data_IF_017730659592
#
_entry.id   IF_017730659592
#
_cell.length_a   1.000
_cell.length_b   1.000
_cell.length_c   1.000
_cell.angle_alpha   90.00
_cell.angle_beta   90.00
_cell.angle_gamma   90.00
#
_symmetry.space_group_name_H-M   'P 1'
#
loop_
_entity.id
_entity.type
_entity.pdbx_description
1 polymer ?
#
# COMPACT_ATOMS: atom_id res chain seq x y z
N UNK A 1 -5.51 -16.32 -22.46
CA UNK A 1 -5.64 -16.10 -21.32
C UNK A 1 -4.72 -14.36 -21.01
N UNK A 2 -3.55 -14.16 -21.10
CA UNK A 2 -2.81 -12.85 -21.37
C UNK A 2 -3.42 -11.81 -21.84
N UNK A 3 -4.40 -11.83 -22.88
CA UNK A 3 -5.05 -10.85 -23.13
C UNK A 3 -5.89 -10.05 -22.81
N UNK A 4 -6.78 -10.59 -21.51
CA UNK A 4 -7.68 -10.00 -20.73
C UNK A 4 -6.90 -9.09 -19.47
N UNK A 5 -5.79 -9.29 -19.04
CA UNK A 5 -4.91 -8.61 -18.28
C UNK A 5 -4.38 -7.15 -18.31
N UNK A 6 -3.85 -7.42 -19.83
CA UNK A 6 -3.26 -6.59 -20.90
C UNK A 6 -4.17 -5.19 -20.64
N UNK A 7 -5.73 -5.70 -21.53
CA UNK A 7 -6.64 -4.89 -21.94
C UNK A 7 -7.54 -4.49 -20.17
N UNK A 8 -7.48 -5.21 -19.27
CA UNK A 8 -7.58 -4.80 -18.00
C UNK A 8 -6.62 -3.51 -17.10
N UNK A 9 -5.52 -3.45 -17.87
CA UNK A 9 -4.39 -2.64 -16.93
C UNK A 9 -4.48 -1.38 -17.85
N UNK A 10 -4.53 -1.64 -19.21
CA UNK A 10 -4.63 -0.14 -20.80
C UNK A 10 -6.03 0.43 -19.96
N UNK A 11 -7.29 -0.08 -19.52
CA UNK A 11 -8.57 0.45 -18.92
C UNK A 11 -8.35 1.03 -17.74
N UNK A 12 -7.73 0.27 -16.95
CA UNK A 12 -7.29 0.75 -15.44
C UNK A 12 -6.77 2.30 -15.78
N UNK A 13 -5.29 2.34 -16.54
CA UNK A 13 -4.30 3.52 -16.41
C UNK A 13 -5.40 4.61 -17.37
N UNK A 14 -6.41 4.44 -18.20
CA UNK A 14 -7.21 5.18 -18.40
C UNK A 14 -7.86 5.92 -18.00
N UNK A 15 -8.54 5.34 -16.98
CA UNK A 15 -9.44 5.93 -16.00
C UNK A 15 -8.54 6.32 -14.45
N UNK A 16 -7.53 6.09 -14.42
CA UNK A 16 -6.66 6.84 -13.28
C UNK A 16 -6.17 7.94 -14.05
N UNK A 17 -5.92 8.02 -15.39
CA UNK A 17 -5.72 9.23 -15.86
C UNK A 17 -6.71 10.61 -16.16
N UNK A 18 -7.58 9.70 -16.40
CA UNK A 18 -9.03 10.50 -16.22
C UNK A 18 -9.27 11.43 -15.18
N UNK A 19 -8.91 10.21 -14.20
CA UNK A 19 -9.75 10.76 -12.31
C UNK A 19 -8.42 11.73 -12.04
N UNK A 20 -7.30 11.79 -12.64
CA UNK A 20 -6.21 12.59 -12.20
C UNK A 20 -6.21 14.36 -13.15
N UNK A 21 -6.95 14.23 -13.70
CA UNK A 21 -7.15 14.99 -15.06
C UNK A 21 -8.58 16.17 -14.59
N UNK A 22 -9.26 15.11 -13.86
CA UNK A 22 -10.61 15.77 -13.47
C UNK A 22 -10.47 16.32 -12.18
N UNK A 23 -9.25 15.95 -11.42
CA UNK A 23 -8.42 16.98 -10.19
C UNK A 23 -7.54 17.54 -10.17
N UNK A 24 -7.27 17.80 -11.43
CA UNK A 24 -6.21 19.21 -12.41
C UNK A 24 -4.27 18.12 -11.51
N UNK A 25 -4.35 16.73 -11.38
CA UNK A 25 -3.17 15.94 -10.98
C UNK A 25 -2.49 15.80 -12.80
N UNK A 26 -1.02 15.63 -12.18
CA UNK A 26 -0.29 14.52 -13.11
C UNK A 26 -0.12 13.26 -13.08
N UNK A 27 -1.32 12.91 -14.28
CA UNK A 27 -1.00 10.87 -14.05
C UNK A 27 -0.08 10.24 -13.63
N UNK A 28 1.29 10.87 -13.72
CA UNK A 28 2.51 10.48 -13.97
C UNK A 28 2.97 9.87 -12.17
N UNK A 29 1.78 10.68 -11.58
CA UNK A 29 2.26 10.74 -10.26
C UNK A 29 1.96 9.45 -9.34
N UNK A 30 1.37 9.05 -9.87
CA UNK A 30 0.03 7.89 -9.71
C UNK A 30 0.37 6.36 -9.96
N UNK A 31 1.03 6.16 -9.30
CA UNK A 31 1.42 4.64 -9.31
C UNK A 31 0.18 3.50 -9.08
N UNK A 32 0.57 2.38 -10.05
CA UNK A 32 -0.19 1.18 -10.40
C UNK A 32 0.01 -0.21 -9.35
N UNK A 33 0.09 -0.17 -8.16
CA UNK A 33 -0.30 -1.46 -7.37
C UNK A 33 -1.37 -3.02 -7.98
N UNK A 34 -0.43 -4.08 -8.71
CA UNK A 34 -1.19 -5.07 -8.76
C UNK A 34 -1.11 -5.96 -7.36
N UNK A 35 -2.07 -6.40 -7.05
CA UNK A 35 -2.72 -6.70 -5.74
C UNK A 35 -2.51 -8.42 -6.29
N UNK A 36 -1.74 -9.34 -5.96
CA UNK A 36 -1.51 -10.70 -6.93
C UNK A 36 -1.81 -11.52 -5.82
N UNK A 37 -2.08 -11.34 -4.76
CA UNK A 37 -2.83 -12.59 -3.57
C UNK A 37 -3.42 -13.61 -4.68
N UNK A 38 -3.24 -14.71 -4.22
CA UNK A 38 -3.70 -16.48 -4.37
C UNK A 38 -3.59 -16.31 -6.01
N UNK A 39 -3.16 -14.99 -7.03
CA UNK A 39 -2.48 -15.38 -8.32
C UNK A 39 -0.93 -16.70 -8.35
N UNK A 40 -0.86 -17.14 -9.08
CA UNK A 40 0.64 -18.17 -9.35
C UNK A 40 1.11 -17.04 -10.00
N UNK A 41 2.63 -17.22 -9.68
CA UNK A 41 3.72 -16.33 -10.33
C UNK A 41 3.47 -16.08 -12.13
N UNK A 42 3.30 -16.98 -12.71
CA UNK A 42 3.20 -17.54 -14.25
C UNK A 42 2.54 -16.52 -14.79
N UNK A 43 0.79 -15.93 -13.94
CA UNK A 43 0.00 -15.66 -14.38
C UNK A 43 0.39 -13.71 -13.91
N UNK A 44 1.22 -13.68 -12.95
CA UNK A 44 1.79 -12.27 -12.33
C UNK A 44 2.58 -11.79 -13.03
N UNK A 45 3.34 -12.44 -13.65
CA UNK A 45 4.65 -12.35 -14.54
C UNK A 45 4.05 -11.45 -16.03
N UNK A 46 2.83 -12.00 -16.16
CA UNK A 46 2.37 -11.01 -17.79
C UNK A 46 2.08 -9.84 -17.38
N UNK A 47 1.89 -9.52 -16.23
CA UNK A 47 1.54 -7.99 -15.70
C UNK A 47 2.70 -7.54 -15.31
N UNK A 48 3.25 -7.70 -14.99
CA UNK A 48 4.55 -7.00 -14.28
C UNK A 48 5.28 -5.73 -15.10
N UNK A 49 5.33 -5.78 -16.37
CA UNK A 49 5.97 -5.26 -17.03
C UNK A 49 5.29 -3.64 -17.43
N UNK A 50 3.74 -3.93 -17.04
CA UNK A 50 2.90 -2.39 -17.22
C UNK A 50 2.52 -1.95 -15.27
N UNK A 51 2.94 -2.69 -14.89
CA UNK A 51 2.62 -2.47 -12.83
C UNK A 51 4.34 -1.71 -12.10
N UNK A 52 3.58 -0.67 -11.08
CA UNK A 52 4.57 0.01 -10.80
C UNK A 52 5.24 -0.60 -9.79
N UNK A 53 4.32 -1.66 -8.72
CA UNK A 53 4.53 -2.21 -7.59
C UNK A 53 3.37 -3.50 -7.63
N UNK A 54 4.30 -4.65 -6.82
CA UNK A 54 3.43 -5.93 -6.52
C UNK A 54 2.70 -5.84 -5.01
N UNK A 55 1.78 -6.21 -5.27
CA UNK A 55 1.54 -5.90 -3.77
C UNK A 55 0.93 -7.17 -2.92
N UNK A 56 1.26 -7.37 -2.25
CA UNK A 56 0.97 -9.11 -0.91
C UNK A 56 0.44 -9.02 0.28
N UNK A 57 -0.68 -9.92 0.24
CA UNK A 57 -1.46 -9.43 1.69
C UNK A 57 -1.02 -10.61 2.53
N UNK A 58 -0.26 -11.46 2.34
CA UNK A 58 0.51 -12.42 3.20
C UNK A 58 1.98 -12.90 2.84
N UNK A 59 3.21 -12.88 3.66
CA UNK A 59 4.52 -13.22 4.23
C UNK A 59 4.61 -14.56 3.47
N UNK A 60 4.27 -15.51 3.83
CA UNK A 60 4.31 -16.70 3.48
C UNK A 60 3.81 -17.14 2.12
N UNK A 61 2.56 -16.62 1.67
CA UNK A 61 2.65 -16.78 -0.02
C UNK A 61 3.84 -15.75 -0.61
N UNK A 62 4.21 -14.39 -0.62
CA UNK A 62 4.86 -14.14 -1.23
C UNK A 62 6.10 -14.77 -0.95
N UNK A 63 6.76 -15.10 -0.08
CA UNK A 63 7.86 -16.14 0.28
C UNK A 63 8.04 -17.34 -0.69
N UNK A 64 6.78 -17.81 -0.79
CA UNK A 64 6.68 -19.08 -1.96
C UNK A 64 6.90 -18.52 -3.31
N UNK A 65 6.54 -17.63 -3.48
CA UNK A 65 6.49 -16.47 -5.27
C UNK A 65 7.61 -15.94 -5.26
N UNK A 66 8.68 -15.67 -4.05
CA UNK A 66 9.75 -14.73 -4.58
C UNK A 66 10.85 -15.71 -4.69
N UNK A 67 10.75 -16.94 -4.52
CA UNK A 67 11.63 -18.74 -5.03
C UNK A 67 11.62 -18.92 -6.18
N UNK A 68 9.81 -18.81 -6.79
CA UNK A 68 10.22 -18.81 -8.37
C UNK A 68 10.03 -17.12 -9.40
N UNK A 69 10.40 -16.53 -8.75
CA UNK A 69 10.46 -14.88 -9.17
C UNK A 69 11.75 -14.95 -10.22
N UNK A 70 11.96 -14.14 -11.44
CA UNK A 70 13.33 -14.18 -12.06
C UNK A 70 14.13 -13.08 -11.39
N UNK A 71 14.89 -13.26 -11.38
CA UNK A 71 16.13 -12.90 -10.87
C UNK A 71 16.24 -11.19 -11.47
N UNK A 72 16.08 -10.79 -12.45
CA UNK A 72 16.13 -10.01 -13.66
C UNK A 72 14.84 -8.77 -13.22
N UNK A 73 14.17 -9.42 -12.64
CA UNK A 73 13.00 -8.30 -12.70
C UNK A 73 12.78 -7.99 -11.25
N UNK A 74 12.85 -6.28 -10.91
CA UNK A 74 13.13 -5.70 -10.07
C UNK A 74 11.61 -4.87 -9.69
N UNK A 75 10.90 -5.10 -9.69
CA UNK A 75 9.46 -4.91 -9.52
C UNK A 75 9.60 -4.59 -8.09
N UNK A 76 9.45 -3.37 -7.40
CA UNK A 76 9.35 -3.37 -5.99
C UNK A 76 7.98 -4.21 -5.16
N UNK A 77 8.18 -4.55 -4.10
CA UNK A 77 7.14 -5.51 -3.46
C UNK A 77 6.94 -4.80 -1.95
N UNK A 78 5.67 -4.62 -1.51
CA UNK A 78 5.39 -4.38 -0.43
C UNK A 78 4.26 -5.24 -0.19
N UNK A 79 4.21 -5.17 1.38
CA UNK A 79 3.11 -5.75 2.15
C UNK A 79 2.19 -5.23 2.69
N UNK A 80 0.67 -5.48 2.41
CA UNK A 80 -0.43 -4.60 2.54
C UNK A 80 -1.56 -5.36 3.04
N UNK A 81 -0.76 -6.17 3.23
CA UNK A 81 -1.69 -7.13 4.47
C UNK A 81 -1.27 -7.10 6.06
N UNK A 82 -1.99 -7.44 6.97
CA UNK A 82 -1.17 -7.33 8.47
C UNK A 82 -0.33 -7.88 8.68
N UNK A 83 0.50 -7.20 9.67
CA UNK A 83 1.79 -8.54 9.91
C UNK A 83 1.56 -8.87 10.81
N UNK A 84 1.84 -10.36 11.04
CA UNK A 84 1.76 -11.02 12.21
C UNK A 84 3.47 -10.75 12.78
N UNK A 85 3.61 -10.79 14.19
CA UNK A 85 4.94 -10.54 14.70
C UNK A 85 5.86 -11.90 14.40
N UNK A 86 5.48 -12.99 14.46
CA UNK A 86 6.45 -14.09 13.70
C UNK A 86 6.70 -14.34 12.80
N UNK A 87 6.63 -13.30 11.56
CA UNK A 87 6.30 -13.03 10.61
C UNK A 87 7.34 -11.88 9.75
N UNK A 88 7.69 -11.02 11.08
CA UNK A 88 8.17 -9.71 10.63
C UNK A 88 9.94 -9.95 10.21
N UNK A 89 10.55 -10.70 10.66
CA UNK A 89 11.83 -10.87 10.30
C UNK A 89 11.66 -11.44 8.56
N UNK A 90 11.21 -12.25 8.26
CA UNK A 90 10.56 -12.71 6.71
C UNK A 90 10.11 -11.74 6.11
N UNK A 91 9.19 -10.94 7.18
CA UNK A 91 8.77 -9.91 5.91
C UNK A 91 9.77 -8.77 5.28
N UNK A 92 10.71 -8.33 6.30
CA UNK A 92 12.01 -7.49 5.98
C UNK A 92 12.95 -8.24 4.76
N UNK A 93 12.68 -9.47 5.06
CA UNK A 93 13.75 -10.39 3.89
C UNK A 93 12.98 -10.39 2.22
N UNK A 94 12.07 -9.90 2.73
CA UNK A 94 10.94 -10.14 1.13
C UNK A 94 10.68 -9.17 0.14
N UNK A 95 10.13 -7.93 1.07
CA UNK A 95 9.53 -6.97 0.90
C UNK A 95 10.50 -5.65 1.04
N UNK A 96 10.01 -4.90 -0.02
CA UNK A 96 10.70 -3.70 0.07
C UNK A 96 10.44 -2.89 1.02
N UNK A 97 8.86 -3.20 0.72
CA UNK A 97 8.34 -1.70 1.82
C UNK A 97 6.78 -2.27 2.47
N UNK A 98 6.72 -1.89 4.04
CA UNK A 98 5.57 -2.43 4.75
C UNK A 98 4.38 -1.07 4.53
N UNK A 99 3.22 -1.52 4.21
CA UNK A 99 2.57 -0.41 4.49
C UNK A 99 1.35 -0.66 5.85
N UNK A 100 1.64 -1.52 6.27
CA UNK A 100 0.68 -1.99 7.37
C UNK A 100 1.56 -1.92 8.91
N UNK A 101 1.94 -0.56 8.75
CA UNK A 101 2.59 -0.35 10.81
C UNK A 101 1.33 0.79 11.21
N UNK A 102 0.75 -0.15 11.91
CA UNK A 102 -0.35 0.49 12.78
C UNK A 102 -0.51 0.61 14.25
N UNK A 103 1.17 0.15 14.68
CA UNK A 103 1.16 0.25 16.51
C UNK A 103 2.75 0.35 16.50
N UNK A 104 3.31 1.17 18.16
CA UNK A 104 4.81 1.87 18.07
C UNK A 104 5.20 -0.17 18.32
N UNK A 105 4.24 -0.98 18.61
CA UNK A 105 5.01 -2.43 18.99
C UNK A 105 5.12 -2.90 17.56
N UNK A 106 4.37 -2.88 16.54
CA UNK A 106 5.19 -3.36 15.43
C UNK A 106 6.22 -2.56 14.68
N UNK A 107 6.06 -1.43 14.96
CA UNK A 107 7.25 -0.92 14.25
C UNK A 107 8.48 -0.94 15.12
N UNK A 108 9.17 -1.13 16.81
CA UNK A 108 10.16 -1.01 17.79
C UNK A 108 10.13 -2.70 16.90
N UNK A 109 9.72 -3.78 17.27
CA UNK A 109 9.94 -4.76 16.07
C UNK A 109 10.86 -5.04 14.98
N UNK A 110 10.26 -4.03 13.95
CA UNK A 110 10.91 -4.79 12.98
C UNK A 110 12.02 -3.82 13.20
N UNK A 111 11.95 -2.56 13.53
CA UNK A 111 13.41 -1.74 14.53
C UNK A 111 14.33 -2.89 14.70
N UNK A 112 13.84 -3.43 15.82
CA UNK A 112 15.17 -4.05 16.38
C UNK A 112 15.35 -5.28 15.74
N UNK A 113 14.69 -5.83 14.29
CA UNK A 113 15.29 -7.07 13.66
C UNK A 113 16.36 -6.36 12.89
N UNK A 114 15.99 -5.10 12.31
CA UNK A 114 16.89 -4.37 11.56
C UNK A 114 18.46 -4.14 12.08
N UNK A 115 17.96 -4.13 13.58
CA UNK A 115 19.11 -4.17 14.15
C UNK A 115 20.42 -4.79 13.97
N UNK A 116 19.53 -6.17 13.92
CA UNK A 116 21.19 -7.36 13.92
C UNK A 116 21.40 -6.99 12.58
N UNK A 117 21.14 -6.60 11.65
CA UNK A 117 21.78 -6.31 10.18
C UNK A 117 21.92 -4.81 9.80
N UNK A 118 23.18 -4.52 9.15
CA UNK A 118 23.42 -3.42 8.47
C UNK A 118 22.03 -2.09 7.93
N UNK A 119 21.02 -2.63 7.95
CA UNK A 119 20.17 -2.12 6.84
C UNK A 119 19.42 -1.08 8.08
N UNK A 120 19.58 0.38 7.65
CA UNK A 120 18.90 1.48 8.26
C UNK A 120 18.06 2.23 6.66
N UNK A 121 16.92 3.21 7.54
CA UNK A 121 15.69 3.63 6.21
C UNK A 121 14.87 2.52 5.79
N UNK A 122 14.85 1.57 6.37
CA UNK A 122 13.87 0.90 5.96
C UNK A 122 12.57 1.17 5.42
N UNK A 123 11.98 1.61 4.02
CA UNK A 123 10.57 1.95 4.14
C UNK A 123 9.30 1.70 4.68
N UNK A 124 8.48 2.32 5.48
CA UNK A 124 6.80 2.49 5.56
C UNK A 124 6.30 2.98 5.52
N UNK A 125 4.62 2.47 5.52
CA UNK A 125 3.64 3.75 5.44
C UNK A 125 3.00 3.17 7.33
N UNK A 126 2.40 4.12 7.65
CA UNK A 126 1.44 4.19 8.59
C UNK A 126 0.08 3.71 8.33
N UNK A 127 -0.43 2.63 8.95
CA UNK A 127 -2.22 2.25 8.17
C UNK A 127 -2.51 2.70 9.22
N UNK A 128 -3.63 3.81 8.67
CA UNK A 128 -4.69 4.80 9.55
C UNK A 128 -5.97 3.93 9.02
N UNK A 129 -6.56 3.78 10.52
CA UNK A 129 -8.26 3.69 10.04
C UNK A 129 -9.14 5.04 9.93
N UNK A 130 -9.52 5.27 8.67
CA UNK A 130 -10.22 6.70 8.42
C UNK A 130 -11.76 6.58 8.26
N UNK A 131 -12.21 4.33 8.28
CA UNK A 131 -13.50 4.87 8.43
C UNK A 131 -13.96 4.02 9.78
N UNK A 132 -13.55 4.61 11.10
CA UNK A 132 -13.65 4.36 12.18
C UNK A 132 -14.54 2.89 12.54
N UNK A 133 -14.34 2.37 11.60
CA UNK A 133 -14.74 0.52 12.00
C UNK A 133 -14.02 0.14 13.29
N UNK A 134 -14.29 -0.65 13.64
CA UNK A 134 -13.35 -1.70 15.08
C UNK A 134 -12.99 -2.45 14.22
N UNK A 135 -13.15 -3.04 13.19
CA UNK A 135 -13.24 -4.32 13.08
C UNK A 135 -11.85 -4.11 11.53
N UNK A 136 -11.62 -2.90 11.42
CA UNK A 136 -10.71 -2.75 10.05
C UNK A 136 -9.07 -2.69 11.35
N UNK A 137 -8.42 -2.97 10.72
CA UNK A 137 -6.97 -2.50 10.85
C UNK A 137 -6.63 -1.13 10.90
N UNK A 138 -5.27 -0.41 11.29
CA UNK A 138 -4.89 0.37 11.32
C UNK A 138 -5.50 1.41 12.54
N UNK A 139 -4.45 2.05 13.14
CA UNK A 139 -4.18 3.21 14.05
C UNK A 139 -5.61 4.28 13.85
N UNK A 140 -6.46 4.97 14.98
CA UNK A 140 -7.30 5.74 14.55
C UNK A 140 -6.42 7.29 14.26
N UNK A 141 -7.47 7.64 13.20
CA UNK A 141 -6.68 8.94 13.24
C UNK A 141 -6.64 10.01 14.10
N UNK A 142 -6.82 10.28 15.28
CA UNK A 142 -6.57 11.11 16.23
C UNK A 142 -5.18 10.61 16.98
N UNK A 143 -4.56 9.19 17.00
CA UNK A 143 -3.45 8.75 17.30
C UNK A 143 -2.31 8.81 16.79
N UNK A 144 -2.40 8.89 15.32
CA UNK A 144 -1.90 8.94 13.83
C UNK A 144 -0.43 10.26 14.39
N UNK A 145 -0.76 11.25 14.67
CA UNK A 145 0.57 12.19 15.18
C UNK A 145 1.80 11.34 16.56
N UNK A 146 0.60 10.87 17.66
CA UNK A 146 1.60 10.63 18.16
C UNK A 146 2.30 8.87 17.89
N UNK A 147 1.59 8.46 17.23
CA UNK A 147 2.14 6.84 16.45
C UNK A 147 3.76 7.62 15.70
N UNK A 148 3.06 8.41 14.55
CA UNK A 148 4.69 9.05 14.19
C UNK A 148 5.48 9.38 15.27
N UNK A 149 5.61 10.20 16.03
CA UNK A 149 6.34 11.03 16.95
C UNK A 149 7.15 10.05 17.51
N UNK A 150 6.32 8.77 18.12
CA UNK A 150 6.64 7.60 18.62
C UNK A 150 7.63 6.69 17.87
N UNK A 151 7.28 6.55 16.57
CA UNK A 151 8.62 5.83 15.66
C UNK A 151 9.47 6.27 15.14
N UNK A 152 9.42 7.67 14.81
CA UNK A 152 10.53 8.61 15.00
C UNK A 152 11.63 8.50 15.51
N UNK A 153 11.33 8.53 17.29
CA UNK A 153 11.93 8.63 18.33
C UNK A 153 12.42 7.24 18.81
N UNK A 154 11.99 5.95 18.40
CA UNK A 154 12.20 4.87 18.99
C UNK A 154 12.43 3.94 18.06
N UNK A 155 12.80 4.06 16.87
CA UNK A 155 12.78 2.97 15.52
C UNK A 155 13.44 4.35 14.01
N UNK A 156 14.61 4.42 14.84
CA UNK A 156 15.54 5.29 14.10
C UNK A 156 16.10 4.60 12.63
N UNK A 157 15.80 3.21 12.56
CA UNK A 157 16.11 2.35 11.02
C UNK A 157 14.86 2.09 10.82
N UNK A 158 13.64 2.46 10.48
CA UNK A 158 12.60 2.59 9.54
C UNK A 158 12.52 4.31 9.11
N UNK A 159 11.95 4.44 7.98
CA UNK A 159 12.00 5.92 7.17
C UNK A 159 10.13 5.60 6.69
N UNK A 160 9.60 6.39 7.51
CA UNK A 160 8.46 6.69 7.45
C UNK A 160 8.31 7.98 5.94
N UNK A 161 7.73 6.84 5.41
CA UNK A 161 7.71 7.71 3.97
C UNK A 161 5.90 8.26 3.12
N UNK A 162 5.10 7.25 3.88
CA UNK A 162 3.87 7.66 3.84
C UNK A 162 2.65 7.23 4.56
N UNK A 163 1.33 7.44 4.39
CA UNK A 163 0.50 6.73 4.79
C UNK A 163 -0.65 5.53 4.09
N UNK A 164 -1.29 4.62 4.68
CA UNK A 164 -2.23 3.62 4.42
C UNK A 164 -3.42 3.78 4.79
N UNK A 165 -4.74 3.58 4.00
CA UNK A 165 -5.83 3.40 4.58
C UNK A 165 -6.94 2.61 3.61
N UNK A 166 -7.39 1.93 4.24
CA UNK A 166 -8.84 0.70 3.65
C UNK A 166 -9.77 1.87 3.70
N UNK A 167 -10.63 2.28 2.59
CA UNK A 167 -11.66 2.93 2.26
C UNK A 167 -12.86 2.17 3.20
N UNK A 168 -13.97 2.80 3.64
CA UNK A 168 -15.18 2.12 4.05
C UNK A 168 -15.34 1.36 3.25
N UNK A 169 -16.58 0.18 4.09
CA UNK A 169 -17.10 -0.97 3.29
C UNK A 169 -18.47 -0.54 2.96
N UNK A 170 -18.68 0.78 2.15
CA UNK A 170 -20.08 1.08 1.78
C UNK A 170 -20.45 1.89 0.01
N UNK A 171 -21.13 1.83 -0.28
CA UNK A 171 -21.42 2.08 -1.85
C UNK A 171 -21.57 3.77 -1.95
N UNK A 172 -21.70 4.10 -0.84
CA UNK A 172 -21.82 5.94 -0.34
C UNK A 172 -20.47 6.35 -1.32
N UNK A 173 -20.32 7.10 -2.49
CA UNK A 173 -19.54 7.76 -2.93
C UNK A 173 -18.80 8.75 -1.33
N UNK A 174 -19.54 9.46 -1.24
CA UNK A 174 -19.30 10.66 -0.21
C UNK A 174 -18.83 10.26 0.84
N UNK A 175 -18.67 9.26 1.53
CA UNK A 175 -18.31 8.29 2.59
C UNK A 175 -16.71 7.97 2.31
N UNK A 176 -16.79 7.23 0.62
CA UNK A 176 -15.58 7.26 0.54
C UNK A 176 -14.82 8.44 0.22
N UNK A 177 -15.29 9.29 -0.23
CA UNK A 177 -14.17 10.50 -0.69
C UNK A 177 -14.11 11.10 0.48
N UNK A 178 -14.87 11.61 1.69
CA UNK A 178 -14.61 11.80 3.00
C UNK A 178 -13.78 11.12 3.52
N UNK A 179 -13.66 9.77 3.41
CA UNK A 179 -12.26 8.94 4.17
C UNK A 179 -10.69 9.75 3.59
N UNK A 180 -10.72 9.47 2.09
CA UNK A 180 -9.57 9.82 1.09
C UNK A 180 -9.51 11.23 1.15
N UNK A 181 -10.03 11.66 1.55
CA UNK A 181 -9.86 13.28 1.89
C UNK A 181 -9.14 13.66 3.12
N UNK A 182 -9.74 12.94 4.37
CA UNK A 182 -9.56 13.04 5.67
C UNK A 182 -7.90 12.17 5.67
N UNK A 183 -7.54 11.30 4.75
CA UNK A 183 -6.24 11.31 5.19
C UNK A 183 -5.28 11.73 4.35
N UNK A 184 -5.50 12.42 2.81
CA UNK A 184 -4.74 13.42 2.70
C UNK A 184 -4.47 14.50 3.99
N UNK A 185 -5.51 15.08 3.76
CA UNK A 185 -5.44 16.16 4.86
C UNK A 185 -4.59 15.91 6.65
N UNK A 186 -4.58 14.68 6.82
CA UNK A 186 -4.35 14.44 7.98
C UNK A 186 -2.87 13.72 7.67
N UNK A 187 -2.45 13.28 6.37
CA UNK A 187 -0.58 13.27 5.92
C UNK A 187 -0.13 14.71 5.46
N UNK A 188 -0.91 16.08 5.28
CA UNK A 188 -0.32 17.01 5.07
C UNK A 188 -0.15 17.60 6.18
N UNK A 189 -1.00 17.78 7.38
CA UNK A 189 -0.75 17.95 8.78
C UNK A 189 0.38 17.05 9.17
N UNK A 190 0.71 15.93 9.58
CA UNK A 190 1.77 15.23 9.88
C UNK A 190 3.26 15.96 9.36
N UNK A 191 3.26 15.57 7.68
CA UNK A 191 4.12 16.21 6.92
C UNK A 191 4.91 17.37 7.64
N UNK A 192 3.67 18.53 7.72
CA UNK A 192 4.07 20.20 8.29
C UNK A 192 4.66 19.96 10.12
N UNK A 193 4.00 19.21 10.60
CA UNK A 193 4.42 18.78 12.07
C UNK A 193 5.38 18.38 12.18
N UNK A 194 5.98 16.99 11.44
CA UNK A 194 7.45 16.55 11.74
C UNK A 194 8.94 17.00 10.98
N UNK A 195 8.48 17.82 9.74
CA UNK A 195 9.40 17.88 9.48
C UNK A 195 9.62 16.81 8.30
N UNK A 196 8.89 15.78 7.77
CA UNK A 196 8.83 14.54 7.02
C UNK A 196 8.20 14.99 5.82
N UNK A 197 8.92 14.32 5.03
CA UNK A 197 7.76 14.51 3.25
C UNK A 197 6.54 14.19 3.26
N UNK A 198 6.69 12.95 3.46
CA UNK A 198 5.11 11.71 3.50
C UNK A 198 4.38 11.48 2.41
N UNK A 199 5.58 11.49 1.56
CA UNK A 199 5.21 12.04 0.21
C UNK A 199 3.97 10.99 0.08
N UNK A 200 3.92 9.80 0.04
CA UNK A 200 2.45 8.58 -0.48
C UNK A 200 1.56 8.74 0.54
N UNK A 201 0.80 8.40 -0.10
CA UNK A 201 -0.74 8.26 -0.11
C UNK A 201 -1.06 6.79 -0.57
N UNK A 202 -1.06 5.84 0.08
CA UNK A 202 -1.51 4.41 -0.54
C UNK A 202 -2.80 4.28 0.14
N UNK A 203 -4.05 4.28 -1.00
CA UNK A 203 -5.33 4.27 -0.53
C UNK A 203 -6.45 4.19 -2.26
N UNK A 204 -7.30 3.29 -2.60
CA UNK A 204 -8.47 2.73 -3.18
C UNK A 204 -7.92 1.32 -3.94
N UNK A 205 -8.87 0.95 -3.78
CA UNK A 205 -8.78 -0.46 -4.69
C UNK A 205 -9.59 -0.94 -5.84
N UNK A 206 -9.63 -1.83 -6.21
CA UNK A 206 -10.38 -2.00 -7.50
C UNK A 206 -11.98 -1.00 -7.46
N UNK A 207 -12.53 -0.85 -6.48
CA UNK A 207 -14.02 -0.35 -6.67
C UNK A 207 -13.98 0.97 -6.83
N UNK A 208 -12.83 1.87 -5.95
CA UNK A 208 -13.06 3.32 -5.58
C UNK A 208 -11.67 3.73 -5.81
N UNK A 209 -11.01 3.12 -6.52
CA UNK A 209 -9.50 4.02 -6.86
C UNK A 209 -9.45 4.87 -7.66
N UNK A 210 -10.38 5.56 -8.34
CA UNK A 210 -10.68 6.86 -9.23
C UNK A 210 -11.14 7.95 -8.23
N UNK A 211 -12.10 7.86 -7.08
CA UNK A 211 -12.08 8.86 -6.14
C UNK A 211 -10.89 8.83 -5.60
N UNK A 212 -9.97 8.23 -4.90
CA UNK A 212 -8.78 7.79 -4.13
C UNK A 212 -7.90 8.78 -5.40
N UNK A 213 -7.68 8.32 -6.29
CA UNK A 213 -6.90 9.67 -6.89
C UNK A 213 -7.50 10.75 -7.49
N UNK A 214 -8.69 11.03 -7.64
CA UNK A 214 -9.27 12.63 -7.27
C UNK A 214 -8.87 13.45 -5.78
N UNK A 215 -9.12 12.06 -5.03
CA UNK A 215 -8.87 12.81 -3.54
C UNK A 215 -7.04 12.88 -3.22
N UNK A 216 -6.03 12.79 -4.13
CA UNK A 216 -4.52 12.69 -3.99
C UNK A 216 -4.11 11.62 -3.70
N UNK A 217 -4.43 10.07 -4.08
CA UNK A 217 -3.84 9.21 -3.72
C UNK A 217 -2.78 9.02 -4.98
N UNK A 218 -1.30 8.60 -4.41
CA UNK A 218 0.19 8.22 -4.99
C UNK A 218 0.01 7.00 -5.46
N UNK A 219 -0.95 6.25 -4.99
CA UNK A 219 -0.56 4.29 -5.20
C UNK A 219 -2.21 3.94 -4.99
N UNK A 220 -2.41 3.78 -6.30
CA UNK A 220 -3.60 2.68 -5.87
C UNK A 220 -3.67 1.10 -6.02
N UNK A 221 -4.63 0.39 -5.31
CA UNK A 221 -4.27 -1.09 -5.21
C UNK A 221 -5.28 -2.01 -5.76
N UNK A 222 -5.06 -2.32 -6.90
CA UNK A 222 -5.36 -3.17 -7.87
C UNK A 222 -5.42 -4.30 -7.74
N UNK A 223 -6.38 -5.52 -7.45
CA UNK A 223 -6.56 -6.87 -7.63
C UNK A 223 -7.36 -7.54 -8.66
N UNK A 224 -8.74 -7.38 -8.52
CA UNK A 224 -9.86 -8.16 -8.78
C UNK A 224 -10.07 -7.42 -10.25
N UNK A 225 -9.63 -5.96 -10.46
CA UNK A 225 -9.78 -5.35 -11.89
C UNK A 225 -8.38 -5.44 -12.76
N UNK A 226 -7.61 -6.15 -12.14
CA UNK A 226 -6.15 -6.08 -13.24
C UNK A 226 -6.29 -8.12 -13.66
N UNK A 227 -6.75 -8.69 -12.45
CA UNK A 227 -6.63 -10.25 -12.74
C UNK A 227 -7.91 -10.84 -12.76
N UNK A 228 -9.30 -10.28 -12.66
CA UNK A 228 -10.62 -11.00 -12.49
C UNK A 228 -10.79 -11.86 -10.92
N UNK A 229 -12.17 -11.86 -11.11
CA UNK A 229 -13.11 -12.90 -10.01
C UNK A 229 -12.02 -14.21 -9.56
N UNK A 230 -11.78 -14.26 -8.42
CA UNK A 230 -10.89 -15.56 -7.71
C UNK A 230 -12.02 -16.39 -8.71
N UNK A 231 -11.35 -17.49 -9.22
CA UNK A 231 -11.87 -18.65 -9.25
C UNK A 231 -11.87 -19.39 -7.72
N UNK A 232 -13.21 -19.96 -7.70
CA UNK A 232 -13.95 -20.64 -5.98
C UNK A 232 -12.85 -21.70 -6.17
N UNK A 233 -11.98 -22.28 -5.11
CA UNK A 233 -11.54 -23.38 -4.68
C UNK A 233 -12.58 -24.41 -4.04
#
# INVERSE_FOLDING_TARGET
MVDHIDRNIIDIREKIRSAAKRSGRDPAEIKLMGVTKTHPVEYILSAVPKLDIIGENRVQEASDKRTKWPSEIRTPWHLIGHLQRNKARKALEIFDLIETVDSLDIARMLDRILAETDVSGFPVYLEINMSGELTKSGVASQEAASLLERVMQYCPRLSVEGLMTIGPNTEAERETRTAFQGLRLLRDSLASESGLLLDELSMGMSGDYEIAVEEGSTIVRVGTGIFGKRSAK
#
